data_IF_431052622268
#
_entry.id   IF_431052622268
#
_cell.length_a   1.000
_cell.length_b   1.000
_cell.length_c   1.000
_cell.angle_alpha   90.00
_cell.angle_beta   90.00
_cell.angle_gamma   90.00
#
_symmetry.space_group_name_H-M   'P 1'
#
loop_
_entity.id
_entity.type
_entity.pdbx_description
1 polymer ?
#
# COMPACT_ATOMS: atom_id res chain seq x y z
N UNK A 1 8.62 25.81 18.31
CA UNK A 1 8.49 26.39 16.84
C UNK A 1 9.44 25.32 15.93
N UNK A 2 10.74 25.52 15.96
CA UNK A 2 11.88 24.68 15.21
C UNK A 2 11.96 23.16 15.72
N UNK A 3 11.55 22.60 17.14
CA UNK A 3 11.87 21.50 17.26
C UNK A 3 11.09 20.52 17.16
N UNK A 4 9.54 21.26 17.09
CA UNK A 4 8.04 20.81 16.59
C UNK A 4 8.36 20.51 15.44
N UNK A 5 8.84 21.23 14.32
CA UNK A 5 8.60 21.20 13.29
C UNK A 5 10.08 20.33 12.73
N UNK A 6 11.06 19.84 13.33
CA UNK A 6 11.24 18.62 13.20
C UNK A 6 11.10 17.32 13.78
N UNK A 7 10.00 17.67 15.09
CA UNK A 7 9.56 16.58 15.02
C UNK A 7 8.42 15.62 14.21
N UNK A 8 7.77 16.69 13.61
CA UNK A 8 6.56 16.76 13.07
C UNK A 8 7.05 15.93 11.55
N UNK A 9 8.50 16.64 11.14
CA UNK A 9 9.16 15.97 10.11
C UNK A 9 9.07 14.50 10.08
N UNK A 10 10.29 14.54 11.24
CA UNK A 10 10.76 13.07 11.94
C UNK A 10 9.35 11.81 11.53
N UNK A 11 8.26 12.48 12.44
CA UNK A 11 6.94 11.76 12.42
C UNK A 11 5.91 11.18 10.85
N UNK A 12 6.75 12.36 10.08
CA UNK A 12 6.21 12.35 8.85
C UNK A 12 6.35 11.38 8.12
N UNK A 13 8.27 11.25 8.02
CA UNK A 13 8.91 10.66 7.07
C UNK A 13 8.60 8.95 7.68
N UNK A 14 8.05 8.73 9.15
CA UNK A 14 7.73 7.31 9.67
C UNK A 14 6.51 7.17 9.26
N UNK A 15 5.97 7.97 9.14
CA UNK A 15 4.30 7.52 8.49
C UNK A 15 4.30 7.36 6.93
N UNK A 16 5.15 7.95 6.50
CA UNK A 16 4.95 8.17 4.82
C UNK A 16 5.85 6.64 4.73
N UNK A 17 6.86 6.03 5.50
CA UNK A 17 7.57 4.68 5.13
C UNK A 17 6.43 4.27 5.03
N UNK A 18 5.71 3.90 5.99
CA UNK A 18 4.25 2.68 5.90
C UNK A 18 3.58 2.88 4.84
N UNK A 19 3.21 4.38 4.21
CA UNK A 19 2.26 4.51 3.10
C UNK A 19 3.04 4.04 2.07
N UNK A 20 4.36 4.31 1.85
CA UNK A 20 5.51 3.83 0.86
C UNK A 20 5.24 1.93 0.67
N UNK A 21 5.09 1.86 1.57
CA UNK A 21 4.89 0.53 1.68
C UNK A 21 3.35 -0.46 1.27
N UNK A 22 2.45 0.85 1.10
CA UNK A 22 0.91 0.63 0.49
C UNK A 22 0.78 0.90 -0.78
N UNK A 23 1.70 1.76 -1.48
CA UNK A 23 2.11 2.42 -2.35
C UNK A 23 2.88 1.57 -3.33
N UNK A 24 4.33 1.20 -2.73
CA UNK A 24 5.02 -0.12 -3.22
C UNK A 24 4.07 -1.15 -4.25
N UNK A 25 2.99 -1.94 -3.78
CA UNK A 25 2.08 -2.80 -4.20
C UNK A 25 1.14 -3.05 -5.40
N UNK A 26 0.74 -1.40 -4.81
CA UNK A 26 -0.31 -0.70 -5.98
C UNK A 26 0.34 -0.29 -7.36
N UNK A 27 1.93 0.19 -7.55
CA UNK A 27 2.76 0.51 -8.59
C UNK A 27 3.35 -0.74 -8.78
N UNK A 28 3.67 -1.85 -8.49
CA UNK A 28 3.83 -2.95 -8.78
C UNK A 28 2.72 -3.80 -9.48
N UNK A 29 1.50 -3.92 -8.67
CA UNK A 29 0.52 -4.47 -9.64
C UNK A 29 0.03 -4.08 -11.02
N UNK A 30 0.18 -2.45 -10.93
CA UNK A 30 0.05 -1.72 -12.29
C UNK A 30 0.98 -1.68 -13.30
N UNK A 31 2.16 -1.78 -12.98
CA UNK A 31 3.00 -2.30 -13.63
C UNK A 31 2.99 -3.74 -14.65
N UNK A 32 2.67 -4.90 -14.22
CA UNK A 32 2.47 -5.74 -14.32
C UNK A 32 0.84 -6.13 -15.64
N UNK A 33 0.09 -5.46 -14.76
CA UNK A 33 -0.98 -5.52 -15.28
C UNK A 33 -1.92 -4.61 -15.69
N UNK A 34 -1.37 -3.68 -15.64
CA UNK A 34 -2.26 -2.28 -15.91
C UNK A 34 -3.20 -2.24 -15.58
N UNK A 35 -3.48 -2.80 -14.42
CA UNK A 35 -4.64 -2.56 -13.64
C UNK A 35 -4.01 -2.62 -11.99
N UNK A 36 -5.19 -1.74 -11.56
CA UNK A 36 -4.84 -1.01 -10.11
C UNK A 36 -5.72 -1.96 -9.05
N UNK A 37 -4.81 -2.44 -7.68
CA UNK A 37 -6.00 -3.00 -6.60
C UNK A 37 -6.64 -2.39 -6.01
N UNK A 38 -7.72 -2.04 -5.70
CA UNK A 38 -8.24 -0.71 -4.76
C UNK A 38 -8.28 -1.42 -3.34
N UNK A 39 -8.37 -2.94 -3.21
CA UNK A 39 -8.44 -3.70 -2.09
C UNK A 39 -7.03 -3.48 -0.91
N UNK A 40 -5.94 -3.35 -1.63
CA UNK A 40 -4.42 -2.73 -0.71
C UNK A 40 -5.13 -2.90 0.67
N UNK A 41 -5.79 -1.14 0.78
CA UNK A 41 -6.20 -0.87 2.18
C UNK A 41 -6.88 -1.76 3.43
N UNK A 42 -7.66 -2.38 2.77
CA UNK A 42 -8.84 -3.74 2.97
C UNK A 42 -7.85 -4.69 4.04
N UNK A 43 -6.83 -5.21 3.22
CA UNK A 43 -5.63 -6.59 3.36
C UNK A 43 -4.90 -5.43 4.82
N UNK A 44 -4.67 -4.87 4.45
CA UNK A 44 -4.13 -3.68 5.36
C UNK A 44 -4.93 -4.15 6.98
N UNK A 45 -6.28 -3.20 6.70
CA UNK A 45 -7.04 -3.46 7.81
C UNK A 45 -7.47 -5.01 8.74
N UNK A 46 -7.96 -6.03 7.73
CA UNK A 46 -8.04 -7.50 8.04
C UNK A 46 -6.62 -7.51 8.68
N UNK A 47 -5.08 -7.60 8.25
CA UNK A 47 -4.32 -7.94 9.18
C UNK A 47 -4.39 -7.27 10.23
N UNK A 48 -4.39 -6.45 10.32
CA UNK A 48 -4.69 -5.27 11.82
C UNK A 48 -5.77 -5.89 12.68
N UNK A 49 -7.01 -6.06 12.45
CA UNK A 49 -7.79 -6.46 12.87
C UNK A 49 -7.76 -8.03 13.84
N UNK A 50 -7.20 -9.28 12.78
CA UNK A 50 -6.19 -10.43 13.30
C UNK A 50 -5.38 -10.29 14.20
N UNK A 51 -4.36 -9.21 13.83
CA UNK A 51 -3.12 -9.35 14.92
C UNK A 51 -3.80 -8.71 16.57
N UNK A 52 -4.69 -7.35 16.38
CA UNK A 52 -5.54 -7.30 17.41
C UNK A 52 -5.99 -8.19 18.30
N UNK A 53 -7.06 -8.86 17.75
CA UNK A 53 -7.89 -9.84 18.61
C UNK A 53 -7.23 -10.83 19.05
N UNK A 54 -6.22 -11.54 18.38
CA UNK A 54 -5.37 -12.79 18.85
C UNK A 54 -4.20 -12.31 19.82
N UNK A 55 -3.68 -11.58 19.81
CA UNK A 55 -2.48 -10.68 20.55
C UNK A 55 -0.88 -11.49 20.13
N UNK A 56 0.37 -10.98 20.52
CA UNK A 56 1.44 -11.93 20.54
C UNK A 56 2.07 -11.74 19.09
N UNK A 57 2.79 -12.79 18.72
CA UNK A 57 3.49 -13.15 18.08
C UNK A 57 2.32 -14.03 16.49
N UNK A 58 1.39 -14.65 17.18
CA UNK A 58 0.91 -15.62 16.18
C UNK A 58 -0.17 -15.01 15.73
N UNK A 59 -0.88 -13.95 16.54
CA UNK A 59 -1.53 -12.47 15.68
C UNK A 59 -1.32 -12.42 14.60
N UNK A 60 -0.09 -11.64 14.84
CA UNK A 60 0.71 -10.98 13.73
C UNK A 60 0.69 -12.12 12.49
N UNK A 61 1.19 -13.36 12.48
CA UNK A 61 1.57 -14.01 11.44
C UNK A 61 0.24 -14.81 10.87
N UNK A 62 -0.89 -15.05 11.40
CA UNK A 62 -2.07 -15.07 10.83
C UNK A 62 -2.84 -13.61 10.31
N UNK A 63 -2.68 -12.57 10.92
CA UNK A 63 -3.07 -11.74 10.37
C UNK A 63 -2.33 -11.67 8.86
N UNK A 64 -1.20 -11.71 8.51
CA UNK A 64 -0.31 -11.59 7.72
C UNK A 64 -0.96 -12.81 6.92
N UNK A 65 -1.47 -13.88 6.70
CA UNK A 65 -1.92 -14.66 6.15
C UNK A 65 -3.42 -14.65 5.72
N UNK A 66 -3.88 -13.99 6.53
CA UNK A 66 -5.36 -13.02 6.47
C UNK A 66 -5.07 -12.45 5.27
N UNK A 67 -4.56 -11.27 5.10
CA UNK A 67 -4.09 -10.18 4.73
C UNK A 67 -3.48 -11.02 3.05
N UNK A 68 -2.80 -11.65 2.91
CA UNK A 68 -2.34 -12.77 2.05
C UNK A 68 -3.17 -13.51 1.11
N UNK A 69 -4.14 -14.19 2.16
CA UNK A 69 -5.31 -15.03 1.48
C UNK A 69 -6.49 -14.31 0.64
N UNK A 70 -7.03 -12.85 1.55
CA UNK A 70 -7.64 -12.16 0.67
C UNK A 70 -7.23 -11.69 -0.68
N UNK A 71 -5.78 -11.31 -0.45
CA UNK A 71 -5.24 -10.48 -1.86
C UNK A 71 -4.75 -11.49 -2.81
N UNK A 72 -5.03 -12.55 -2.47
CA UNK A 72 -4.71 -13.39 -2.97
C UNK A 72 -6.55 -14.18 -3.60
N UNK A 73 -7.20 -14.38 -3.06
CA UNK A 73 -8.44 -14.47 -3.72
C UNK A 73 -8.89 -13.03 -4.32
N UNK A 74 -8.59 -11.68 -4.66
CA UNK A 74 -8.57 -10.61 -5.10
C UNK A 74 -7.71 -10.89 -6.72
N UNK A 75 -6.65 -11.62 -6.64
CA UNK A 75 -6.10 -11.75 -7.67
C UNK A 75 -6.69 -13.13 -8.38
N UNK A 76 -7.19 -13.75 -7.80
CA UNK A 76 -7.99 -14.97 -8.55
C UNK A 76 -9.15 -14.36 -9.10
N UNK A 77 -9.84 -13.21 -8.23
CA UNK A 77 -11.13 -12.74 -9.07
C UNK A 77 -10.35 -11.76 -10.14
N UNK A 78 -9.15 -11.37 -10.08
CA UNK A 78 -9.18 -10.73 -11.16
C UNK A 78 -9.00 -11.04 -12.26
N UNK A 79 -8.08 -12.68 -12.17
CA UNK A 79 -7.58 -13.40 -13.39
C UNK A 79 -8.55 -14.09 -14.09
N UNK A 80 -10.01 -14.40 -12.45
CA UNK A 80 -11.05 -14.88 -13.87
C UNK A 80 -11.84 -14.08 -14.21
N UNK A 81 -11.78 -12.79 -14.32
CA UNK A 81 -12.44 -11.59 -14.71
C UNK A 81 -11.70 -11.47 -16.21
N UNK A 82 -10.57 -11.69 -16.39
CA UNK A 82 -9.64 -11.37 -17.39
C UNK A 82 -9.27 -12.59 -18.36
N UNK A 83 -9.59 -14.00 -17.60
CA UNK A 83 -10.06 -14.82 -18.35
C UNK A 83 -11.28 -15.15 -19.14
N UNK A 84 -12.51 -14.40 -18.67
CA UNK A 84 -13.96 -14.25 -19.34
C UNK A 84 -14.06 -13.09 -20.23
N UNK A 85 -13.05 -13.14 -21.10
CA UNK A 85 -13.48 -11.67 -21.94
C UNK A 85 -13.42 -12.62 -23.19
N UNK A 86 -14.65 -12.11 -24.20
CA UNK A 86 -14.94 -13.19 -25.54
C UNK A 86 -13.29 -12.57 -26.61
N UNK A 87 -13.17 -13.82 -26.80
CA UNK A 87 -11.87 -14.13 -28.23
C UNK A 87 -10.75 -13.90 -27.13
N UNK A 88 -10.29 -14.02 -26.33
CA UNK A 88 -9.27 -14.08 -25.31
C UNK A 88 -8.64 -12.86 -25.40
N UNK A 89 -9.01 -11.76 -25.75
CA UNK A 89 -9.26 -10.26 -25.19
C UNK A 89 -9.25 -9.93 -23.91
N UNK A 90 -8.46 -9.40 -23.41
CA UNK A 90 -8.31 -8.92 -22.18
C UNK A 90 -9.70 -7.59 -21.91
N UNK A 91 -10.37 -7.86 -20.58
CA UNK A 91 -11.52 -7.48 -20.41
C UNK A 91 -10.72 -5.64 -20.51
N UNK A 92 -11.69 -4.78 -19.83
CA UNK A 92 -11.41 -3.61 -20.19
C UNK A 92 -10.56 -3.14 -18.55
N UNK A 93 -9.89 -2.54 -18.24
CA UNK A 93 -8.91 -2.56 -16.79
C UNK A 93 -9.82 -2.04 -15.31
N UNK A 94 -10.76 -1.07 -16.03
CA UNK A 94 -11.86 -0.85 -14.90
C UNK A 94 -12.85 -1.77 -14.47
N UNK A 95 -12.75 -3.14 -15.63
CA UNK A 95 -13.71 -4.35 -14.79
C UNK A 95 -12.65 -4.68 -13.30
N UNK A 96 -11.26 -4.89 -13.82
CA UNK A 96 -10.92 -5.18 -12.42
C UNK A 96 -10.71 -4.57 -11.53
N UNK A 97 -10.58 -3.17 -11.66
CA UNK A 97 -10.59 -1.73 -10.55
C UNK A 97 -12.26 -2.11 -9.55
N UNK A 98 -13.43 -1.83 -10.34
CA UNK A 98 -14.16 -2.02 -9.74
C UNK A 98 -14.50 -2.94 -9.34
N UNK A 99 -13.89 -4.54 -9.95
CA UNK A 99 -14.28 -5.81 -8.82
C UNK A 99 -13.79 -6.14 -7.98
N UNK A 100 -12.31 -5.47 -7.62
CA UNK A 100 -11.06 -5.49 -6.17
C UNK A 100 -11.93 -4.26 -5.49
N UNK A 101 -12.25 -3.18 -5.78
CA UNK A 101 -13.20 -2.20 -5.04
C UNK A 101 -14.47 -2.72 -4.45
N UNK A 102 -15.20 -3.61 -5.24
CA UNK A 102 -16.01 -4.20 -4.39
C UNK A 102 -15.79 -5.11 -3.68
N UNK A 103 -15.19 -6.25 -3.59
CA UNK A 103 -14.13 -7.22 -2.78
C UNK A 103 -13.87 -6.33 -2.02
N UNK A 104 -13.36 -5.11 -1.64
CA UNK A 104 -13.04 -4.59 -0.64
C UNK A 104 -13.84 -4.11 0.41
N UNK A 105 -14.58 -3.47 -0.42
CA UNK A 105 -15.94 -3.17 0.48
C UNK A 105 -16.69 -4.25 1.22
N UNK A 106 -16.83 -5.49 0.44
CA UNK A 106 -16.92 -6.59 1.30
C UNK A 106 -16.09 -7.08 2.42
N UNK A 107 -14.80 -6.89 2.55
CA UNK A 107 -13.99 -7.47 3.23
C UNK A 107 -14.07 -6.62 4.06
N UNK A 108 -14.28 -5.24 3.72
CA UNK A 108 -14.22 -3.99 5.09
C UNK A 108 -15.60 -4.19 6.01
N UNK A 109 -16.66 -4.62 5.31
CA UNK A 109 -17.88 -4.83 6.13
C UNK A 109 -17.74 -5.85 6.66
N UNK A 110 -17.38 -7.20 6.45
CA UNK A 110 -16.63 -8.36 6.78
C UNK A 110 -16.22 -8.27 8.33
N UNK A 111 -15.00 -6.96 8.11
CA UNK A 111 -14.27 -6.86 9.84
C UNK A 111 -15.09 -5.84 10.56
N UNK A 112 -16.12 -4.84 9.71
CA UNK A 112 -16.78 -4.14 10.52
C UNK A 112 -18.00 -5.14 11.27
N UNK A 113 -18.23 -6.22 10.48
CA UNK A 113 -19.44 -6.74 11.42
C UNK A 113 -18.73 -7.69 12.21
N UNK A 114 -17.98 -8.50 12.38
CA UNK A 114 -17.13 -9.63 13.52
C UNK A 114 -15.98 -8.48 14.51
N UNK A 115 -15.49 -7.58 14.16
CA UNK A 115 -15.24 -6.38 15.29
C UNK A 115 -15.34 -5.47 15.29
N UNK A 116 -16.52 -5.07 15.12
CA UNK A 116 -17.23 -4.01 15.41
C UNK A 116 -16.65 -2.51 14.70
N UNK A 117 -16.79 -1.50 15.36
CA UNK A 117 -16.33 -0.48 15.00
C UNK A 117 -15.37 0.96 16.09
N UNK A 118 -15.10 0.19 16.90
CA UNK A 118 -14.17 1.05 17.97
C UNK A 118 -13.24 0.90 17.46
N UNK A 119 -12.33 2.10 17.39
CA UNK A 119 -10.93 2.05 17.09
C UNK A 119 -9.57 1.03 18.03
N UNK A 120 -8.68 0.27 16.73
CA UNK A 120 -8.25 -0.42 17.59
C UNK A 120 -7.29 0.71 17.97
N UNK A 121 -6.84 0.46 19.41
CA UNK A 121 -5.91 1.37 20.19
C UNK A 121 -5.09 -0.18 20.40
N UNK A 122 -3.68 -0.20 20.20
CA UNK A 122 -2.83 -0.96 21.27
C UNK A 122 -2.08 0.44 21.70
N UNK A 123 -1.80 0.09 23.47
CA UNK A 123 -1.07 0.92 23.92
C UNK A 123 0.43 1.37 23.20
N UNK A 124 0.82 2.00 22.93
CA UNK A 124 2.08 1.92 22.76
C UNK A 124 2.80 2.03 23.66
N UNK A 125 4.41 1.53 23.55
CA UNK A 125 5.59 1.45 24.86
C UNK A 125 5.23 2.92 25.28
N UNK A 126 4.97 3.02 26.90
CA UNK A 126 5.18 4.31 27.54
C UNK A 126 6.43 5.13 27.66
N UNK A 127 7.28 4.73 27.63
CA UNK A 127 8.54 5.01 27.51
C UNK A 127 9.32 6.25 26.59
N UNK A 128 8.67 7.35 26.48
CA UNK A 128 9.76 8.04 25.36
C UNK A 128 10.69 8.65 25.77
N UNK A 129 11.59 8.29 24.89
CA UNK A 129 13.07 8.25 24.87
C UNK A 129 13.37 10.22 23.93
N UNK A 130 13.71 10.80 24.99
CA UNK A 130 14.45 12.01 24.65
C UNK A 130 15.94 11.78 24.40
N UNK A 131 15.81 12.43 22.65
CA UNK A 131 17.27 12.48 22.07
C UNK A 131 17.13 14.11 21.56
N UNK A 132 18.27 14.88 22.29
CA UNK A 132 18.05 16.27 21.91
C UNK A 132 17.31 17.10 21.80
N UNK A 133 16.07 16.77 23.04
CA UNK A 133 14.78 17.56 23.13
C UNK A 133 13.90 17.56 22.19
N UNK A 134 13.89 16.32 21.53
CA UNK A 134 12.91 15.67 20.70
C UNK A 134 12.12 14.21 21.41
N UNK A 135 11.01 14.41 21.35
CA UNK A 135 10.48 13.22 21.89
C UNK A 135 10.28 12.26 21.05
N UNK A 136 10.63 10.80 20.48
CA UNK A 136 10.62 10.08 19.68
C UNK A 136 10.00 8.76 20.76
N UNK A 137 8.36 8.28 20.11
CA UNK A 137 8.36 7.09 20.69
C UNK A 137 9.58 5.59 20.43
N UNK A 138 10.05 5.17 20.58
CA UNK A 138 11.28 3.86 20.74
C UNK A 138 10.08 3.24 19.94
N UNK A 139 8.96 2.79 19.74
CA UNK A 139 8.81 1.88 18.86
C UNK A 139 7.97 2.40 17.26
N UNK A 140 7.76 3.86 17.71
CA UNK A 140 7.69 4.33 16.07
C UNK A 140 9.47 4.14 15.08
N UNK A 141 10.36 4.01 15.91
CA UNK A 141 11.53 4.38 15.26
C UNK A 141 11.99 2.63 15.29
N UNK A 142 11.74 1.36 15.73
CA UNK A 142 11.36 -0.09 15.74
C UNK A 142 10.61 0.17 14.33
N UNK A 143 9.29 0.49 14.27
CA UNK A 143 8.97 0.04 13.32
C UNK A 143 9.45 0.60 11.90
N UNK A 144 9.67 1.97 11.91
CA UNK A 144 10.48 2.32 10.69
C UNK A 144 11.16 1.83 10.34
N UNK A 145 12.46 1.24 11.35
CA UNK A 145 13.76 0.56 11.18
C UNK A 145 12.98 -0.88 10.51
N UNK A 146 11.62 -1.20 10.79
CA UNK A 146 11.57 -2.55 9.89
C UNK A 146 10.72 -2.16 9.15
N UNK A 147 10.22 -0.89 8.65
CA UNK A 147 9.49 -0.69 6.98
C UNK A 147 10.90 -0.46 6.48
N UNK A 148 11.70 0.76 6.59
CA UNK A 148 12.93 0.53 5.70
C UNK A 148 13.57 -0.98 5.72
N UNK A 149 13.73 -1.57 6.68
CA UNK A 149 14.26 -3.19 6.35
C UNK A 149 13.95 -3.56 5.13
N UNK A 150 12.32 -3.73 5.38
CA UNK A 150 11.16 -4.45 4.24
C UNK A 150 11.44 -3.84 3.30
N UNK A 151 11.09 -2.55 2.84
CA UNK A 151 11.49 -1.81 1.55
C UNK A 151 12.70 -2.40 0.85
N UNK A 152 14.29 -2.26 1.56
CA UNK A 152 15.55 -2.64 1.13
C UNK A 152 14.78 -4.41 0.81
N UNK A 153 14.74 -5.25 1.69
CA UNK A 153 14.44 -6.44 1.17
C UNK A 153 14.05 -6.62 0.05
N UNK A 154 12.70 -6.09 -0.22
CA UNK A 154 12.08 -6.24 -1.21
C UNK A 154 12.74 -5.50 -2.64
N UNK A 155 13.56 -4.71 -2.87
CA UNK A 155 13.86 -3.74 -3.56
C UNK A 155 14.94 -4.58 -4.29
N UNK A 156 15.82 -5.50 -2.97
CA UNK A 156 16.70 -6.69 -3.38
C UNK A 156 15.93 -7.79 -3.98
N UNK A 157 14.65 -8.61 -3.42
CA UNK A 157 14.43 -9.23 -4.11
C UNK A 157 13.75 -9.29 -4.89
N UNK A 158 13.33 -7.77 -6.03
CA UNK A 158 12.74 -7.56 -6.54
C UNK A 158 13.74 -7.14 -8.29
N UNK A 159 14.92 -6.92 -7.55
CA UNK A 159 16.37 -6.81 -8.44
C UNK A 159 16.90 -7.90 -8.58
N UNK A 160 17.03 -8.96 -7.74
CA UNK A 160 17.91 -9.56 -7.87
C UNK A 160 17.60 -11.29 -7.73
N UNK A 161 16.28 -11.17 -7.81
CA UNK A 161 15.72 -12.89 -7.82
C UNK A 161 14.61 -13.03 -9.28
N UNK A 162 15.05 -14.30 -9.78
CA UNK A 162 14.34 -14.77 -11.06
C UNK A 162 12.64 -14.49 -11.14
N UNK A 163 12.43 -14.42 -9.77
CA UNK A 163 11.05 -14.13 -10.12
C UNK A 163 10.63 -12.22 -9.98
N UNK A 164 11.86 -11.44 -9.36
CA UNK A 164 11.52 -10.25 -9.84
C UNK A 164 11.95 -9.66 -11.22
N UNK A 165 13.15 -10.68 -11.99
CA UNK A 165 13.31 -10.09 -13.40
C UNK A 165 12.39 -10.43 -14.31
N UNK A 166 11.19 -11.56 -14.09
CA UNK A 166 9.84 -11.85 -14.38
C UNK A 166 9.11 -11.04 -14.70
N UNK A 167 9.08 -10.77 -13.17
CA UNK A 167 8.00 -9.39 -13.54
C UNK A 167 8.30 -8.08 -13.92
N UNK A 168 9.64 -7.92 -14.01
CA UNK A 168 10.28 -6.48 -14.72
C UNK A 168 9.86 -6.76 -16.29
N UNK A 169 10.22 -7.98 -16.65
CA UNK A 169 10.25 -8.47 -18.11
C UNK A 169 8.20 -8.16 -18.23
N UNK A 170 7.49 -8.73 -17.92
CA UNK A 170 5.96 -8.53 -17.86
C UNK A 170 5.78 -7.03 -17.76
N UNK A 171 6.38 -6.59 -16.68
CA UNK A 171 5.72 -4.60 -16.61
C UNK A 171 6.43 -4.18 -18.19
N UNK A 172 7.33 -4.37 -19.04
CA UNK A 172 8.06 -3.93 -19.89
C UNK A 172 7.25 -4.16 -21.12
N UNK A 173 6.69 -5.77 -21.10
CA UNK A 173 6.00 -5.70 -22.11
C UNK A 173 5.34 -6.95 -21.87
N UNK A 174 3.79 -7.38 -21.46
CA UNK A 174 3.22 -8.57 -21.05
C UNK A 174 3.00 -9.95 -22.11
N UNK A 175 2.76 -9.13 -23.46
CA UNK A 175 3.10 -9.79 -24.63
C UNK A 175 4.10 -10.40 -24.86
N UNK A 176 5.26 -9.97 -24.94
CA UNK A 176 6.05 -10.13 -25.43
C UNK A 176 7.37 -11.14 -24.38
N UNK A 177 6.77 -11.13 -23.03
CA UNK A 177 7.17 -12.08 -21.87
C UNK A 177 6.55 -13.28 -22.34
N UNK A 178 4.84 -13.07 -22.58
CA UNK A 178 4.26 -14.39 -23.02
C UNK A 178 4.99 -15.59 -23.87
N UNK A 179 5.20 -14.21 -25.14
CA UNK A 179 6.07 -15.12 -26.14
C UNK A 179 7.59 -15.73 -25.62
N UNK A 180 8.02 -15.07 -24.42
CA UNK A 180 9.42 -15.33 -23.89
C UNK A 180 9.16 -16.86 -23.16
N UNK A 181 7.85 -17.62 -23.04
CA UNK A 181 7.66 -18.59 -22.16
C UNK A 181 7.51 -18.00 -20.86
N UNK A 182 7.34 -16.89 -20.30
CA UNK A 182 7.12 -16.40 -19.05
C UNK A 182 5.57 -16.72 -19.18
N UNK A 183 5.10 -17.31 -17.41
CA UNK A 183 3.33 -17.51 -17.48
C UNK A 183 3.08 -16.32 -16.97
N UNK A 184 2.81 -15.21 -17.08
CA UNK A 184 2.28 -13.97 -16.83
C UNK A 184 1.34 -14.12 -15.88
N UNK A 185 0.58 -15.10 -16.06
CA UNK A 185 -0.73 -15.21 -15.13
C UNK A 185 -0.48 -15.60 -14.15
N UNK A 186 0.03 -16.29 -13.47
CA UNK A 186 0.88 -16.90 -12.17
C UNK A 186 1.99 -15.84 -11.97
N UNK A 187 2.79 -14.74 -12.55
CA UNK A 187 3.30 -13.41 -12.42
C UNK A 187 2.59 -12.60 -11.59
N UNK A 188 1.11 -12.43 -11.95
CA UNK A 188 0.31 -11.44 -11.62
C UNK A 188 -0.13 -12.09 -10.54
N UNK A 189 -0.94 -13.11 -10.30
CA UNK A 189 -1.14 -13.66 -9.14
C UNK A 189 -0.09 -13.25 -7.53
N UNK A 190 1.08 -13.53 -8.14
CA UNK A 190 2.60 -13.89 -7.32
C UNK A 190 2.73 -11.97 -6.83
N UNK A 191 2.15 -11.36 -7.66
CA UNK A 191 2.44 -9.89 -7.43
C UNK A 191 1.05 -9.35 -6.36
N UNK A 192 -0.15 -10.28 -6.65
CA UNK A 192 -0.80 -9.47 -5.71
C UNK A 192 -0.72 -10.31 -4.47
N UNK A 193 -0.31 -11.69 -4.27
CA UNK A 193 0.45 -12.12 -2.84
C UNK A 193 1.28 -11.26 -2.10
N UNK A 194 2.34 -10.99 -2.81
CA UNK A 194 3.57 -9.95 -2.49
C UNK A 194 2.58 -8.99 -1.96
N UNK A 195 1.85 -8.50 -2.68
CA UNK A 195 1.01 -7.23 -2.40
C UNK A 195 0.56 -7.05 -1.27
N UNK A 196 -0.52 -8.06 -0.70
CA UNK A 196 -1.50 -8.50 0.24
C UNK A 196 0.01 -8.49 1.37
N UNK A 197 0.51 -9.46 1.55
CA UNK A 197 1.81 -9.40 2.53
C UNK A 197 2.37 -7.86 2.73
N UNK A 198 2.73 -6.87 1.62
CA UNK A 198 2.92 -5.93 2.09
C UNK A 198 2.08 -5.13 2.70
N UNK A 199 1.07 -5.14 2.00
CA UNK A 199 -0.19 -4.39 2.89
C UNK A 199 -1.00 -4.49 3.98
N UNK A 200 -0.40 -5.98 4.56
CA UNK A 200 -0.64 -6.61 6.03
C UNK A 200 0.35 -6.16 6.66
N UNK A 201 1.68 -6.58 6.02
CA UNK A 201 2.65 -5.49 7.35
C UNK A 201 2.56 -4.00 7.43
N UNK A 202 2.35 -3.42 6.35
CA UNK A 202 1.78 -1.79 6.60
C UNK A 202 0.82 -1.65 7.67
N UNK A 203 -0.17 -2.74 7.74
CA UNK A 203 -1.35 -2.37 9.03
C UNK A 203 -1.33 -2.46 9.91
N UNK A 204 -0.59 -3.51 9.91
CA UNK A 204 -0.14 -4.25 11.52
C UNK A 204 0.89 -2.73 12.27
N UNK A 205 1.62 -2.39 11.21
CA UNK A 205 2.23 -1.26 11.71
C UNK A 205 2.03 -0.61 11.56
N UNK A 206 0.79 0.05 11.09
CA UNK A 206 -0.21 1.66 11.64
C UNK A 206 -0.31 1.12 12.73
N UNK A 207 -1.49 0.16 13.28
CA UNK A 207 -1.52 -0.39 14.09
C UNK A 207 -1.08 -0.51 15.65
N UNK A 208 0.61 -0.75 15.35
CA UNK A 208 1.22 -0.64 16.37
C UNK A 208 2.32 1.00 16.99
N UNK A 209 1.74 1.75 16.10
CA UNK A 209 2.48 3.02 15.92
C UNK A 209 1.21 4.15 16.27
N UNK A 210 -0.22 3.96 15.59
CA UNK A 210 -1.07 5.28 15.80
C UNK A 210 -2.38 4.77 16.02
N UNK A 211 -2.34 3.44 16.15
CA UNK A 211 -3.90 2.56 16.17
C UNK A 211 -4.72 3.17 14.86
N UNK A 212 -5.57 2.29 14.69
CA UNK A 212 -6.26 2.33 13.29
C UNK A 212 -7.81 1.87 13.34
N UNK A 213 -8.45 3.05 12.69
CA UNK A 213 -10.43 2.47 12.42
C UNK A 213 -10.35 1.00 12.02
N UNK A 214 -11.10 -0.06 11.94
CA UNK A 214 -12.05 -0.88 11.37
C UNK A 214 -12.25 0.28 9.82
N UNK A 215 -12.77 1.27 9.49
CA UNK A 215 -13.33 1.65 8.44
C UNK A 215 -12.49 2.49 7.82
N UNK A 216 -10.89 2.46 8.23
CA UNK A 216 -9.46 3.03 7.84
C UNK A 216 -9.38 2.12 6.32
N UNK A 217 -10.24 1.48 5.61
CA UNK A 217 -9.66 0.71 4.67
C UNK A 217 -9.37 1.38 3.25
N UNK A 218 -10.65 2.08 3.16
CA UNK A 218 -10.52 2.89 1.86
C UNK A 218 -9.54 3.98 1.82
N UNK A 219 -9.65 4.75 3.06
CA UNK A 219 -8.74 5.69 3.37
C UNK A 219 -7.46 5.38 3.49
N UNK A 220 -6.81 3.81 3.30
CA UNK A 220 -5.13 3.62 3.64
C UNK A 220 -5.29 3.36 1.47
N UNK A 221 -6.12 2.73 1.10
CA UNK A 221 -5.89 2.12 -0.02
C UNK A 221 -5.73 4.05 -1.37
N UNK A 222 -6.49 4.47 -0.73
CA UNK A 222 -6.70 6.45 -1.46
C UNK A 222 -5.30 7.03 -1.25
N UNK A 223 -4.79 6.96 0.31
CA UNK A 223 -3.35 7.20 0.35
C UNK A 223 -1.84 6.04 -0.17
N UNK A 224 -2.15 5.20 -0.46
CA UNK A 224 -1.02 4.27 -1.11
C UNK A 224 -1.54 4.71 -2.61
N UNK A 225 -2.47 4.61 -3.27
CA UNK A 225 -2.83 4.43 -4.61
C UNK A 225 -2.49 6.18 -4.81
N UNK A 226 -2.75 6.91 -4.49
CA UNK A 226 -2.36 8.50 -4.61
C UNK A 226 -0.75 8.41 -4.54
N UNK A 227 -0.08 7.94 -3.89
CA UNK A 227 1.22 8.10 -3.58
C UNK A 227 1.82 7.62 -5.57
N UNK A 228 1.57 6.34 -5.02
CA UNK A 228 1.92 5.16 -6.70
C UNK A 228 1.42 6.68 -7.85
N UNK A 229 -0.22 6.45 -7.86
CA UNK A 229 -0.34 7.94 -9.42
C UNK A 229 0.54 8.88 -9.18
N UNK A 230 0.98 9.81 -8.44
CA UNK A 230 1.58 10.96 -8.42
C UNK A 230 2.92 10.59 -8.68
N UNK A 231 3.65 10.00 -8.09
CA UNK A 231 5.48 9.88 -8.15
C UNK A 231 5.33 8.60 -9.07
N UNK A 232 4.55 7.61 -9.59
CA UNK A 232 5.27 6.51 -10.68
C UNK A 232 4.62 5.61 -10.42
N UNK A 233 3.51 5.29 -11.53
CA UNK A 233 2.40 3.45 -11.47
C UNK A 233 3.59 2.62 -11.88
N UNK A 234 4.29 3.24 -12.97
CA UNK A 234 5.14 1.82 -13.43
C UNK A 234 6.30 1.81 -12.68
N UNK A 235 6.81 2.25 -11.55
CA UNK A 235 8.04 2.70 -11.12
C UNK A 235 7.55 2.56 -9.83
N UNK A 236 7.78 0.91 -8.91
CA UNK A 236 7.12 0.81 -7.67
C UNK A 236 8.11 1.82 -6.77
N UNK A 237 9.68 1.78 -7.20
CA UNK A 237 10.46 2.54 -6.35
C UNK A 237 10.20 4.52 -5.95
N UNK A 238 9.61 4.50 -7.41
CA UNK A 238 9.37 5.98 -7.57
C UNK A 238 7.96 6.13 -5.94
N UNK A 239 6.78 5.26 -6.34
CA UNK A 239 5.82 5.08 -5.46
C UNK A 239 6.00 5.15 -4.26
N UNK A 240 7.27 4.45 -3.29
CA UNK A 240 7.56 4.15 -2.01
C UNK A 240 7.62 5.64 -1.84
N UNK A 241 8.77 6.38 -2.55
CA UNK A 241 9.40 7.81 -1.94
C UNK A 241 7.84 8.68 -2.38
N UNK A 242 6.70 8.39 -2.75
CA UNK A 242 5.73 9.20 -3.35
C UNK A 242 4.87 9.28 -1.73
N UNK A 243 4.82 7.77 -1.06
CA UNK A 243 4.38 7.38 0.02
C UNK A 243 5.47 8.63 1.22
N UNK A 244 6.27 8.33 1.10
CA UNK A 244 6.98 8.52 2.24
C UNK A 244 6.61 11.10 1.74
N UNK A 245 6.75 11.47 0.61
CA UNK A 245 5.73 12.38 0.79
C UNK A 245 4.61 12.52 1.10
N UNK A 246 3.28 11.91 0.83
CA UNK A 246 2.18 11.86 1.69
C UNK A 246 2.42 12.13 3.08
N UNK A 247 3.12 11.06 3.51
CA UNK A 247 3.30 10.97 5.26
C UNK A 247 3.81 12.43 5.71
N UNK A 248 4.82 12.51 5.02
CA UNK A 248 5.63 13.73 5.54
C UNK A 248 4.16 15.21 5.52
N UNK A 249 3.57 15.16 4.31
CA UNK A 249 3.01 16.57 4.57
C UNK A 249 1.57 16.12 5.07
N UNK A 250 0.94 15.13 5.13
CA UNK A 250 0.20 14.81 6.26
C UNK A 250 0.24 14.75 7.81
N UNK A 251 1.87 14.71 8.20
CA UNK A 251 2.53 15.10 10.03
C UNK A 251 2.55 16.22 10.00
N UNK A 252 2.77 17.06 8.99
CA UNK A 252 3.10 18.74 9.10
C UNK A 252 1.73 18.92 9.44
N UNK A 253 0.81 18.78 8.28
CA UNK A 253 -0.71 19.11 8.03
C UNK A 253 -1.50 18.79 9.99
N UNK A 254 -1.22 17.77 10.45
CA UNK A 254 -1.31 17.38 11.92
C UNK A 254 -0.92 18.14 12.95
N UNK A 255 0.28 18.51 12.72
CA UNK A 255 0.47 19.84 13.49
C UNK A 255 0.41 21.51 13.07
N UNK A 256 0.31 21.80 12.28
CA UNK A 256 0.17 23.13 11.67
C UNK A 256 -1.96 23.25 11.60
N UNK A 257 -2.60 22.37 11.00
CA UNK A 257 -4.27 22.14 10.89
C UNK A 257 -5.02 21.29 12.33
N UNK A 258 -5.86 22.04 12.51
CA UNK A 258 -7.33 21.30 13.26
C UNK A 258 -7.14 20.22 12.89
N UNK A 259 -7.54 19.27 13.72
CA UNK A 259 -7.14 17.36 13.60
C UNK A 259 -8.17 16.53 12.80
N UNK A 260 -9.00 17.42 12.74
CA UNK A 260 -10.12 16.71 11.12
C UNK A 260 -9.54 16.53 9.92
N UNK A 261 -8.67 17.76 9.83
CA UNK A 261 -8.05 17.89 8.77
C UNK A 261 -6.71 17.18 7.93
N UNK A 262 -6.30 16.71 8.86
CA UNK A 262 -4.83 15.64 9.13
C UNK A 262 -5.02 14.40 7.89
N UNK A 263 -5.87 13.63 8.76
CA UNK A 263 -6.71 12.49 8.00
C UNK A 263 -7.07 13.03 6.44
N UNK A 264 -8.03 14.09 5.84
CA UNK A 264 -8.08 14.35 4.62
C UNK A 264 -6.95 14.84 3.67
N UNK A 265 -5.85 15.13 4.06
CA UNK A 265 -4.79 15.87 3.55
C UNK A 265 -3.83 14.82 2.34
N UNK A 266 -3.65 13.70 2.73
CA UNK A 266 -3.57 12.67 1.21
C UNK A 266 -4.14 12.42 0.42
N UNK A 267 -5.93 13.00 1.04
CA UNK A 267 -6.80 13.00 -0.24
C UNK A 267 -6.47 13.99 -1.13
N UNK A 268 -6.70 15.11 -0.24
CA UNK A 268 -6.57 16.62 -0.74
C UNK A 268 -5.29 16.75 -1.82
N UNK A 269 -4.10 16.13 -1.67
CA UNK A 269 -3.16 16.38 -2.10
C UNK A 269 -2.73 15.24 -3.50
N UNK A 270 -3.60 14.20 -2.81
CA UNK A 270 -3.79 13.39 -4.22
C UNK A 270 -4.46 13.85 -5.44
N UNK A 271 -5.73 14.78 -4.87
CA UNK A 271 -7.01 15.26 -5.96
C UNK A 271 -6.34 16.68 -6.37
N UNK A 272 -5.28 16.91 -5.82
CA UNK A 272 -4.94 18.44 -6.68
C UNK A 272 -3.98 18.40 -7.40
N UNK A 273 -3.01 16.90 -7.29
CA UNK A 273 -2.24 17.09 -8.25
C UNK A 273 -2.93 16.36 -9.32
N UNK A 274 -3.81 15.36 -9.28
CA UNK A 274 -4.57 14.64 -10.43
C UNK A 274 -5.04 15.70 -11.23
N UNK A 275 -5.89 16.88 -10.87
CA UNK A 275 -6.44 18.23 -11.20
C UNK A 275 -4.90 18.50 -12.17
N UNK A 276 -3.66 19.03 -11.42
CA UNK A 276 -2.39 19.46 -12.19
C UNK A 276 -2.07 18.94 -13.42
N UNK A 277 -2.55 17.53 -14.01
CA UNK A 277 -2.35 17.75 -15.23
C UNK A 277 -0.95 16.81 -15.27
N UNK A 278 -0.11 16.75 -14.32
CA UNK A 278 1.66 16.28 -14.04
C UNK A 278 1.34 14.87 -13.79
N UNK A 279 0.43 14.41 -14.03
CA UNK A 279 0.53 12.87 -13.99
C UNK A 279 0.80 12.34 -15.25
N UNK A 280 2.40 12.68 -15.40
CA UNK A 280 3.36 12.09 -16.34
C UNK A 280 2.66 12.17 -17.80
N UNK A 281 2.79 13.27 -18.60
CA UNK A 281 2.66 13.39 -20.43
C UNK A 281 3.75 12.74 -20.78
N UNK A 282 4.92 12.16 -20.15
CA UNK A 282 5.92 11.45 -20.52
C UNK A 282 5.74 10.07 -20.83
N UNK A 283 4.52 9.28 -20.83
CA UNK A 283 4.00 7.79 -20.81
C UNK A 283 3.58 7.82 -22.39
N UNK A 284 3.16 9.04 -23.06
CA UNK A 284 2.70 9.27 -24.39
C UNK A 284 3.37 9.33 -25.17
N UNK A 285 4.39 9.56 -25.41
CA UNK A 285 5.64 9.42 -26.86
C UNK A 285 6.74 8.73 -26.53
N UNK A 286 6.11 7.37 -26.14
CA UNK A 286 7.36 6.58 -26.07
C UNK A 286 6.40 5.68 -26.94
N UNK A 287 6.49 5.55 -28.31
CA UNK A 287 6.92 4.90 -29.53
C UNK A 287 6.09 3.55 -29.74
N UNK A 288 4.68 2.79 -29.87
CA UNK A 288 4.00 2.40 -31.04
C UNK A 288 4.84 2.54 -32.27
N UNK A 289 5.61 2.01 -32.83
CA UNK A 289 6.18 1.69 -34.21
C UNK A 289 6.65 0.56 -34.07
#
# INVERSE_FOLDING_TARGET
>A
MLIEMMEFLVRGILLGAIYGLLAFPVSLLFATTDSVDLGVGAYAVLAAAIAMLLGGSFGILLGLCGAVLASLLAGLLSARINAGGRGGARNDPLVVVLATFGFAIILESFVLTFFGKDPMVRQAFETSWQWAGIRINPQAAINVGTALFLMLLLYLWLYRSAWGRDMRACAANALAAALAGIPVRHIALMTYVVGGLLAGIAGVLILYTTGMSYSAGLHLTIAGFGAAALFGLHSPLRGFVGGVVIGTVQALSAGYLPSGWASGMPMLFTLLVLISGRVNVAGVVGGRA
#
